data_IF_062495173703
#
_entry.id   IF_062495173703
#
_cell.length_a   1.000
_cell.length_b   1.000
_cell.length_c   1.000
_cell.angle_alpha   90.00
_cell.angle_beta   90.00
_cell.angle_gamma   90.00
#
_symmetry.space_group_name_H-M   'P 1'
#
loop_
_entity.id
_entity.type
_entity.pdbx_description
1 polymer ?
#
# COMPACT_ATOMS: atom_id res chain seq x y z
N UNK A 1 3.03 58.89 -12.20
CA UNK A 1 2.95 60.42 -13.30
C UNK A 1 3.81 60.05 -14.49
N UNK A 2 3.61 59.34 -15.87
CA UNK A 2 4.50 59.96 -16.84
C UNK A 2 4.01 58.86 -17.83
N UNK A 3 3.02 59.43 -18.60
CA UNK A 3 2.71 59.54 -20.24
C UNK A 3 3.14 58.20 -21.01
N UNK A 4 2.20 57.09 -21.41
CA UNK A 4 2.56 56.70 -22.47
C UNK A 4 2.44 57.76 -24.33
N UNK A 5 3.03 57.42 -24.65
CA UNK A 5 2.62 58.31 -26.49
C UNK A 5 1.68 57.86 -27.25
N UNK A 6 0.92 58.02 -27.58
CA UNK A 6 -0.12 57.44 -28.70
C UNK A 6 0.93 57.17 -29.81
N UNK A 7 1.49 55.69 -30.32
CA UNK A 7 1.70 55.81 -31.36
C UNK A 7 0.59 55.68 -32.94
N UNK A 8 0.16 56.42 -33.22
CA UNK A 8 -0.62 56.06 -34.37
C UNK A 8 0.15 55.70 -35.94
N UNK A 9 0.57 53.67 -35.72
CA UNK A 9 0.80 53.25 -36.87
C UNK A 9 -0.04 52.60 -37.74
N UNK A 10 0.01 52.33 -39.29
CA UNK A 10 -0.95 51.83 -40.01
C UNK A 10 -0.81 50.51 -39.55
N UNK A 11 -2.57 50.18 -39.27
CA UNK A 11 -2.78 48.70 -38.79
C UNK A 11 -2.69 47.69 -40.26
N UNK A 12 -1.70 47.91 -40.67
CA UNK A 12 -1.32 46.63 -41.90
C UNK A 12 -2.11 45.46 -41.67
N UNK A 13 -2.64 44.62 -42.56
CA UNK A 13 -3.61 43.45 -42.66
C UNK A 13 -2.76 42.27 -42.66
N UNK A 14 -1.50 42.61 -41.83
CA UNK A 14 -0.72 41.05 -41.73
C UNK A 14 -1.17 40.67 -40.51
N UNK A 15 -1.53 40.91 -39.94
CA UNK A 15 -1.37 41.09 -38.36
C UNK A 15 -2.17 39.99 -37.68
N UNK A 16 -2.94 39.64 -38.61
CA UNK A 16 -4.20 38.63 -37.77
C UNK A 16 -3.67 37.50 -37.36
N UNK A 17 -3.10 36.57 -37.74
CA UNK A 17 -2.00 35.52 -37.49
C UNK A 17 -1.20 35.86 -35.89
N UNK A 18 -0.67 36.68 -36.00
CA UNK A 18 0.22 37.21 -34.92
C UNK A 18 -0.94 37.83 -33.65
N UNK A 19 -1.89 38.19 -33.95
CA UNK A 19 -3.03 38.21 -33.09
C UNK A 19 -3.59 37.59 -32.63
N UNK A 20 -4.11 36.20 -33.53
CA UNK A 20 -4.75 34.94 -33.12
C UNK A 20 -3.76 34.28 -31.97
N UNK A 21 -2.55 34.29 -32.31
CA UNK A 21 -1.50 33.35 -31.78
C UNK A 21 -1.38 34.29 -30.28
N UNK A 22 -1.43 35.75 -30.04
CA UNK A 22 -1.78 35.97 -28.65
C UNK A 22 -2.56 35.87 -27.44
N UNK A 23 -3.84 35.77 -28.31
CA UNK A 23 -4.98 35.65 -28.11
C UNK A 23 -5.23 33.93 -27.87
N UNK A 24 -4.73 32.93 -28.26
CA UNK A 24 -4.95 31.49 -27.89
C UNK A 24 -3.00 31.11 -26.92
N UNK A 25 -2.58 32.20 -26.93
CA UNK A 25 -1.48 31.95 -25.77
C UNK A 25 -1.70 32.34 -24.69
N UNK A 26 -2.80 33.83 -24.49
CA UNK A 26 -3.49 34.31 -23.46
C UNK A 26 -4.46 33.45 -23.07
N UNK A 27 -4.78 32.62 -23.70
CA UNK A 27 -6.42 32.20 -23.54
C UNK A 27 -5.83 30.73 -22.54
N UNK A 28 -4.61 30.05 -23.48
CA UNK A 28 -3.81 28.70 -22.60
C UNK A 28 -3.38 29.20 -20.82
N UNK A 29 -2.53 30.16 -21.02
CA UNK A 29 -2.49 30.67 -19.77
C UNK A 29 -3.20 30.81 -19.00
N UNK A 30 -4.17 31.34 -19.03
CA UNK A 30 -5.71 31.79 -18.34
C UNK A 30 -6.25 30.47 -18.30
N UNK A 31 -5.99 29.57 -18.86
CA UNK A 31 -6.92 27.63 -18.66
C UNK A 31 -5.65 27.01 -17.74
N UNK A 32 -4.23 27.45 -17.74
CA UNK A 32 -3.32 27.28 -17.04
C UNK A 32 -3.37 27.29 -15.26
N UNK A 33 -3.82 28.94 -15.02
CA UNK A 33 -4.10 29.59 -14.01
C UNK A 33 -5.41 28.83 -13.25
N UNK A 34 -6.27 28.70 -14.05
CA UNK A 34 -7.82 28.25 -13.78
C UNK A 34 -7.62 26.51 -12.76
N UNK A 35 -6.99 26.36 -13.42
CA UNK A 35 -6.19 24.23 -13.42
C UNK A 35 -5.57 24.84 -11.82
N UNK A 36 -4.14 25.42 -11.89
CA UNK A 36 -3.94 25.57 -10.59
C UNK A 36 -4.84 26.36 -9.44
N UNK A 37 -5.54 26.97 -9.98
CA UNK A 37 -6.56 27.63 -8.37
C UNK A 37 -7.65 26.07 -8.20
N UNK A 38 -7.83 25.50 -9.14
CA UNK A 38 -8.58 24.39 -8.82
C UNK A 38 -7.88 23.36 -8.29
N UNK A 39 -6.90 22.92 -8.62
CA UNK A 39 -6.01 22.24 -7.69
C UNK A 39 -5.56 22.81 -6.46
N UNK A 40 -5.37 23.71 -6.28
CA UNK A 40 -4.92 24.38 -4.90
C UNK A 40 -6.29 24.16 -4.08
N UNK A 41 -7.17 24.51 -4.72
CA UNK A 41 -8.33 24.44 -3.70
C UNK A 41 -8.61 22.89 -3.31
N UNK A 42 -9.02 21.68 -4.30
CA UNK A 42 -8.91 20.25 -3.73
C UNK A 42 -7.40 20.19 -3.14
N UNK A 43 -6.22 20.54 -2.69
CA UNK A 43 -5.33 20.32 -1.78
C UNK A 43 -5.49 20.78 -0.99
N UNK A 44 -6.32 22.42 -0.82
CA UNK A 44 -6.27 22.78 0.42
C UNK A 44 -7.51 21.94 1.56
N UNK A 45 -8.25 21.60 0.12
CA UNK A 45 -9.61 20.81 1.21
C UNK A 45 -9.06 19.46 1.91
N UNK A 46 -7.92 18.84 1.15
CA UNK A 46 -7.78 17.55 1.49
C UNK A 46 -6.63 17.85 2.71
N UNK A 47 -5.92 18.73 2.43
CA UNK A 47 -5.04 19.01 3.44
C UNK A 47 -5.91 18.98 4.80
N UNK A 48 -6.53 20.75 4.61
CA UNK A 48 -7.60 21.01 5.95
C UNK A 48 -8.73 19.70 6.54
N UNK A 49 -8.99 19.28 5.64
CA UNK A 49 -10.84 18.15 6.00
C UNK A 49 -9.94 16.86 6.25
N UNK A 50 -9.13 16.52 4.72
CA UNK A 50 -9.26 14.77 5.05
C UNK A 50 -7.75 15.09 5.47
N UNK A 51 -6.81 15.13 5.43
CA UNK A 51 -5.80 14.52 6.04
C UNK A 51 -5.73 14.59 7.98
N UNK A 52 -6.83 15.60 8.42
CA UNK A 52 -6.58 15.73 10.16
C UNK A 52 -7.38 14.42 10.53
N UNK A 53 -8.49 13.36 10.38
CA UNK A 53 -9.53 12.34 10.42
C UNK A 53 -8.00 11.38 10.19
N UNK A 54 -7.70 11.43 8.75
CA UNK A 54 -6.90 9.95 8.57
C UNK A 54 -5.69 9.92 9.07
N UNK A 55 -4.66 10.97 9.63
CA UNK A 55 -3.79 11.04 10.59
C UNK A 55 -4.63 10.72 12.06
N UNK A 56 -5.92 10.84 12.42
CA UNK A 56 -5.96 10.24 13.40
C UNK A 56 -6.38 8.77 13.76
N UNK A 57 -6.87 8.66 12.17
CA UNK A 57 -7.25 6.87 11.98
C UNK A 57 -5.86 5.97 11.79
N UNK A 58 -4.82 6.74 11.23
CA UNK A 58 -3.18 6.66 11.07
C UNK A 58 -3.11 5.78 12.20
N UNK A 59 -3.02 6.97 13.25
CA UNK A 59 -2.62 7.04 14.51
C UNK A 59 -3.58 5.84 15.69
N UNK A 60 -4.04 5.26 15.23
CA UNK A 60 -4.93 4.30 15.98
C UNK A 60 -4.17 2.95 16.06
N UNK A 61 -4.02 2.76 17.76
CA UNK A 61 -3.06 1.35 17.70
C UNK A 61 -3.58 0.07 16.60
N UNK A 62 -4.66 -0.08 16.39
CA UNK A 62 -5.45 -1.71 15.53
C UNK A 62 -4.43 -1.56 14.34
N UNK A 63 -4.49 0.26 13.81
CA UNK A 63 -4.16 0.34 12.42
C UNK A 63 -2.74 0.35 12.27
N UNK A 64 -2.16 1.14 13.02
CA UNK A 64 -1.04 1.17 13.36
C UNK A 64 0.24 -0.66 13.26
N UNK A 65 -0.90 -1.13 13.74
CA UNK A 65 -0.42 -2.58 13.95
C UNK A 65 -0.61 -3.29 12.59
N UNK A 66 -1.12 -3.20 11.88
CA UNK A 66 -1.36 -3.43 10.72
C UNK A 66 -0.50 -3.00 9.45
N UNK A 67 -0.45 -1.83 9.57
CA UNK A 67 0.73 -1.43 8.84
C UNK A 67 1.90 -1.98 8.95
N UNK A 68 2.38 -1.87 10.16
CA UNK A 68 3.75 -2.06 10.45
C UNK A 68 3.75 -4.09 10.36
N UNK A 69 3.03 -4.75 10.80
CA UNK A 69 2.96 -6.00 10.73
C UNK A 69 2.90 -6.11 8.88
N UNK A 70 2.46 -5.68 8.25
CA UNK A 70 2.23 -6.20 6.96
C UNK A 70 3.42 -5.49 6.04
N UNK A 71 4.14 -4.81 6.92
CA UNK A 71 5.43 -4.19 6.09
C UNK A 71 6.47 -5.25 6.09
N UNK A 72 6.58 -6.29 7.00
CA UNK A 72 7.11 -7.70 7.73
C UNK A 72 7.07 -8.53 6.16
N UNK A 73 5.87 -8.63 5.88
CA UNK A 73 5.28 -9.55 4.37
C UNK A 73 6.46 -8.49 3.19
N UNK A 74 6.28 -7.31 3.02
CA UNK A 74 6.81 -7.19 1.80
C UNK A 74 8.18 -7.50 1.09
N UNK A 75 9.58 -7.91 2.09
CA UNK A 75 10.87 -8.42 1.74
C UNK A 75 10.37 -9.83 1.03
N UNK A 76 9.16 -10.34 1.88
CA UNK A 76 9.14 -11.84 1.13
C UNK A 76 8.41 -12.13 -0.45
N UNK A 77 7.11 -11.11 -0.29
CA UNK A 77 6.80 -10.95 -1.87
C UNK A 77 8.12 -10.35 -2.69
N UNK A 78 8.69 -9.47 -2.68
CA UNK A 78 9.65 -9.01 -3.32
C UNK A 78 10.86 -10.15 -3.82
N UNK A 79 11.13 -11.13 -2.85
CA UNK A 79 12.12 -12.37 -3.47
C UNK A 79 10.91 -12.92 -4.20
N UNK A 80 9.84 -13.62 -3.59
CA UNK A 80 8.75 -14.12 -4.06
C UNK A 80 8.53 -13.80 -6.22
N UNK A 81 8.41 -12.63 -6.09
CA UNK A 81 8.26 -11.94 -7.29
C UNK A 81 9.35 -12.05 -8.20
N UNK A 82 10.60 -11.90 -7.89
CA UNK A 82 11.45 -12.41 -8.70
C UNK A 82 11.98 -13.67 -9.13
N UNK A 83 11.52 -14.28 -8.27
CA UNK A 83 11.51 -15.99 -9.10
C UNK A 83 10.64 -16.18 -9.87
N UNK A 84 9.15 -15.34 -9.70
CA UNK A 84 8.20 -15.86 -10.44
C UNK A 84 8.67 -14.94 -12.10
N UNK A 85 9.40 -14.15 -11.94
CA UNK A 85 10.23 -13.38 -13.35
C UNK A 85 11.43 -14.05 -13.84
N UNK A 86 12.00 -14.52 -13.58
CA UNK A 86 13.23 -14.76 -14.25
C UNK A 86 13.04 -16.50 -15.45
N UNK A 87 11.75 -16.88 -14.86
CA UNK A 87 11.23 -18.88 -15.86
C UNK A 87 10.73 -17.78 -16.96
N UNK A 88 9.76 -16.38 -17.00
CA UNK A 88 8.83 -15.74 -17.45
C UNK A 88 9.49 -14.69 -18.44
N UNK A 89 10.54 -14.42 -18.54
CA UNK A 89 11.22 -13.30 -18.91
C UNK A 89 11.25 -14.09 -20.68
N UNK A 90 10.62 -12.63 -21.91
CA UNK A 90 10.34 -13.67 -23.17
C UNK A 90 11.88 -13.09 -23.79
N UNK A 91 12.65 -13.60 -23.41
CA UNK A 91 13.56 -13.92 -24.37
C UNK A 91 14.53 -15.48 -24.69
N UNK A 92 14.63 -15.46 -25.69
CA UNK A 92 14.83 -17.13 -26.05
C UNK A 92 15.94 -17.63 -25.45
N UNK A 93 16.86 -16.76 -25.44
CA UNK A 93 18.64 -17.25 -24.73
C UNK A 93 18.39 -17.36 -23.09
N UNK A 94 17.60 -16.87 -22.51
CA UNK A 94 17.64 -17.06 -21.08
C UNK A 94 16.40 -17.56 -21.08
N UNK A 95 15.50 -18.11 -21.49
CA UNK A 95 14.39 -18.86 -21.30
C UNK A 95 14.61 -20.63 -21.50
N UNK A 96 15.71 -20.51 -22.48
CA UNK A 96 16.49 -22.12 -22.75
C UNK A 96 17.26 -22.00 -21.85
N UNK A 97 18.07 -21.10 -21.16
CA UNK A 97 18.75 -21.49 -19.81
C UNK A 97 18.30 -21.81 -18.47
N UNK A 98 17.26 -21.56 -18.63
CA UNK A 98 16.23 -21.11 -17.08
C UNK A 98 15.69 -22.79 -16.84
N UNK A 99 15.10 -23.01 -18.52
CA UNK A 99 13.99 -24.00 -18.68
C UNK A 99 14.15 -25.39 -17.89
N UNK A 100 15.21 -25.97 -17.33
CA UNK A 100 15.69 -26.85 -16.61
C UNK A 100 15.55 -26.91 -15.59
N UNK A 101 15.76 -25.83 -14.46
CA UNK A 101 15.18 -25.14 -13.60
C UNK A 101 13.96 -24.44 -13.54
N UNK A 102 12.97 -23.98 -13.68
CA UNK A 102 11.72 -23.82 -13.84
C UNK A 102 11.18 -24.10 -12.91
N UNK A 103 11.13 -25.59 -12.64
CA UNK A 103 10.23 -25.91 -11.71
C UNK A 103 10.30 -25.91 -10.58
N UNK A 104 12.18 -25.66 -10.00
CA UNK A 104 12.56 -25.34 -9.09
C UNK A 104 12.26 -23.83 -8.55
N UNK A 105 12.53 -22.89 -9.43
CA UNK A 105 12.20 -21.40 -9.25
C UNK A 105 11.11 -21.00 -8.95
N UNK A 106 9.89 -22.08 -9.18
CA UNK A 106 8.46 -21.60 -9.71
C UNK A 106 8.24 -21.91 -7.75
N UNK A 107 8.69 -23.04 -7.57
CA UNK A 107 8.55 -23.51 -5.99
C UNK A 107 9.30 -22.95 -4.84
N UNK A 108 10.34 -22.45 -5.54
CA UNK A 108 10.85 -21.04 -4.23
C UNK A 108 9.61 -20.04 -4.40
N UNK A 109 9.03 -19.32 -5.58
CA UNK A 109 7.99 -18.87 -5.49
C UNK A 109 6.91 -19.00 -4.80
N UNK A 110 6.67 -19.85 -5.05
CA UNK A 110 5.21 -20.78 -4.20
C UNK A 110 5.38 -20.49 -2.86
N UNK A 111 6.86 -21.15 -2.64
CA UNK A 111 6.53 -21.62 -0.92
C UNK A 111 6.53 -20.15 -0.32
N UNK A 112 7.35 -19.35 -0.99
CA UNK A 112 7.64 -17.86 -0.37
C UNK A 112 6.49 -16.83 -0.43
N UNK A 113 5.82 -17.27 -1.55
CA UNK A 113 4.21 -16.24 -1.26
C UNK A 113 3.71 -17.03 -0.59
N UNK A 114 3.03 -18.55 -0.83
CA UNK A 114 2.65 -19.60 -0.01
C UNK A 114 2.69 -19.21 1.54
N UNK A 115 3.40 -18.61 1.81
CA UNK A 115 3.41 -17.94 3.33
C UNK A 115 2.94 -16.97 4.01
N UNK A 116 3.15 -16.11 3.11
CA UNK A 116 2.69 -14.20 3.38
C UNK A 116 1.73 -14.27 4.49
N UNK A 117 0.48 -14.51 4.28
CA UNK A 117 -0.51 -14.76 4.92
C UNK A 117 -0.05 -15.28 6.36
N UNK A 118 0.36 -16.17 6.81
CA UNK A 118 0.94 -16.75 8.20
C UNK A 118 2.17 -15.80 8.44
N UNK A 119 2.89 -15.41 7.85
CA UNK A 119 3.92 -14.01 8.85
C UNK A 119 2.96 -13.01 8.73
N UNK A 120 1.88 -12.75 7.91
CA UNK A 120 0.76 -11.67 8.23
C UNK A 120 0.23 -11.58 9.47
N UNK A 121 -0.38 -13.10 10.12
CA UNK A 121 -0.53 -12.85 10.90
C UNK A 121 0.12 -13.03 12.15
N UNK A 122 1.21 -13.85 11.73
CA UNK A 122 2.07 -13.49 13.02
C UNK A 122 2.63 -12.14 13.63
N UNK A 123 3.13 -11.17 12.23
CA UNK A 123 3.53 -9.99 12.45
C UNK A 123 2.60 -8.81 12.87
N UNK A 124 1.52 -8.64 12.54
CA UNK A 124 0.72 -8.04 12.79
C UNK A 124 0.00 -8.41 14.39
N UNK A 125 0.11 -9.26 15.03
CA UNK A 125 -0.26 -9.66 16.40
C UNK A 125 0.69 -9.56 17.30
N UNK A 126 2.06 -9.35 16.49
CA UNK A 126 3.26 -9.19 17.60
C UNK A 126 3.41 -7.17 17.24
N UNK A 127 3.37 -6.86 16.46
CA UNK A 127 2.93 -5.37 16.55
C UNK A 127 1.75 -4.68 17.51
N UNK A 128 0.57 -5.24 17.23
CA UNK A 128 -0.26 -5.22 18.50
C UNK A 128 -0.09 -5.08 19.77
N UNK A 129 0.34 -6.28 20.19
CA UNK A 129 1.16 -6.25 21.35
C UNK A 129 2.26 -5.44 21.29
N UNK A 130 3.02 -4.83 20.91
CA UNK A 130 4.53 -4.16 20.92
C UNK A 130 3.80 -2.66 21.08
N UNK A 131 2.56 -2.36 20.66
CA UNK A 131 2.07 -1.17 20.86
C UNK A 131 1.27 -0.71 22.26
N UNK A 132 1.51 -1.85 23.07
CA UNK A 132 0.17 -1.46 24.59
C UNK A 132 1.68 -1.23 25.32
N UNK A 133 1.66 -0.42 25.68
CA UNK A 133 2.88 0.44 26.88
C UNK A 133 2.64 0.05 28.25
N UNK A 134 0.83 -0.04 28.48
CA UNK A 134 0.39 0.27 29.88
C UNK A 134 0.01 -1.02 30.27
N UNK A 135 0.18 -2.18 29.69
CA UNK A 135 -0.35 -3.26 29.79
C UNK A 135 1.00 -4.15 28.95
N UNK A 136 2.26 -5.05 29.77
CA UNK A 136 3.23 -5.60 29.10
C UNK A 136 2.67 -6.60 28.65
N UNK A 137 1.91 -7.32 27.53
CA UNK A 137 2.03 -8.21 27.09
C UNK A 137 3.06 -8.39 26.18
N UNK A 138 3.49 -10.19 26.06
CA UNK A 138 4.94 -10.64 25.45
C UNK A 138 4.13 -10.68 24.04
N UNK A 139 4.84 -9.82 22.85
CA UNK A 139 4.55 -9.66 21.54
C UNK A 139 4.81 -11.07 21.03
N UNK A 140 5.88 -11.55 21.27
CA UNK A 140 5.58 -13.17 20.93
C UNK A 140 4.83 -13.87 21.29
N UNK A 141 4.66 -14.05 22.57
CA UNK A 141 3.33 -14.93 23.12
C UNK A 141 2.54 -14.91 21.82
N UNK A 142 1.94 -13.26 21.85
CA UNK A 142 0.78 -13.40 21.17
C UNK A 142 1.12 -13.35 19.85
N UNK A 143 2.11 -13.24 18.94
CA UNK A 143 2.15 -13.83 17.66
C UNK A 143 1.78 -15.22 17.52
N UNK A 144 2.33 -16.01 18.36
CA UNK A 144 2.47 -17.61 18.65
C UNK A 144 1.18 -17.69 18.68
N UNK A 145 -0.03 -16.89 19.68
CA UNK A 145 -1.25 -17.32 19.45
C UNK A 145 -2.16 -16.79 18.83
N UNK A 146 -1.57 -15.62 17.55
CA UNK A 146 -2.24 -15.58 16.23
C UNK A 146 -2.32 -16.92 15.36
N UNK A 147 -0.86 -17.40 15.13
CA UNK A 147 -0.53 -18.00 14.07
C UNK A 147 -1.32 -19.17 14.70
N UNK A 148 -1.31 -19.87 15.96
CA UNK A 148 -2.38 -20.69 16.63
C UNK A 148 -3.74 -20.16 15.90
N UNK A 149 -4.17 -19.40 16.31
CA UNK A 149 -5.62 -19.08 15.88
C UNK A 149 -5.96 -19.63 14.02
N UNK A 150 -4.98 -18.85 13.26
CA UNK A 150 -4.99 -18.83 11.89
C UNK A 150 -5.00 -19.94 11.58
N UNK A 151 -4.37 -20.68 12.01
CA UNK A 151 -3.83 -22.10 11.57
C UNK A 151 -5.79 -22.84 12.04
N UNK A 152 -6.41 -22.84 13.29
CA UNK A 152 -7.75 -23.34 13.10
C UNK A 152 -8.75 -22.50 12.25
N UNK A 153 -8.44 -21.17 11.74
CA UNK A 153 -9.50 -20.31 10.98
C UNK A 153 -8.97 -20.59 9.57
N UNK A 154 -8.03 -21.45 8.60
CA UNK A 154 -7.71 -22.31 7.81
C UNK A 154 -7.88 -23.69 7.54
N UNK A 155 -8.77 -24.42 8.75
CA UNK A 155 -8.87 -25.72 8.65
C UNK A 155 -10.50 -25.83 7.82
N UNK A 156 -10.31 -26.81 6.92
CA UNK A 156 -11.82 -27.61 5.99
C UNK A 156 -12.68 -28.27 6.90
N UNK A 157 -14.03 -28.09 6.62
CA UNK A 157 -15.12 -29.58 6.89
C UNK A 157 -14.67 -30.41 7.11
N UNK A 158 -13.31 -30.98 6.41
CA UNK A 158 -12.56 -31.94 6.18
C UNK A 158 -11.67 -32.23 7.67
N UNK A 159 -11.42 -31.12 8.35
CA UNK A 159 -10.42 -31.31 9.52
C UNK A 159 -9.13 -31.14 8.27
N UNK A 160 -8.78 -30.55 7.05
CA UNK A 160 -7.57 -30.43 6.44
C UNK A 160 -7.38 -29.06 6.46
N UNK A 161 -5.92 -28.73 6.46
CA UNK A 161 -5.43 -27.88 6.16
C UNK A 161 -5.65 -26.87 5.00
N UNK A 162 -5.91 -25.84 4.79
CA UNK A 162 -6.29 -25.53 3.49
C UNK A 162 -5.09 -24.50 2.94
N UNK A 163 -4.51 -25.08 2.46
CA UNK A 163 -2.71 -24.21 2.03
C UNK A 163 -2.86 -23.00 1.75
N UNK A 164 -3.76 -23.18 0.40
CA UNK A 164 -4.03 -22.15 -0.14
C UNK A 164 -4.11 -20.57 0.69
N UNK A 165 -5.13 -20.66 1.87
CA UNK A 165 -5.05 -19.58 2.59
C UNK A 165 -3.75 -19.15 3.50
N UNK A 166 -2.41 -19.64 3.05
CA UNK A 166 -2.00 -19.87 3.69
C UNK A 166 -0.87 -18.15 3.16
N UNK A 167 -1.41 -18.28 1.69
CA UNK A 167 -0.16 -17.14 1.04
C UNK A 167 -1.26 -15.94 0.73
N UNK A 168 -1.07 -14.79 0.04
CA UNK A 168 -2.10 -13.32 -0.41
C UNK A 168 -3.38 -13.68 -0.34
N UNK A 169 -4.13 -15.31 -0.65
CA UNK A 169 -5.53 -15.06 -0.53
C UNK A 169 -6.13 -14.95 0.73
N UNK A 170 -5.67 -16.09 1.54
CA UNK A 170 -5.81 -15.63 3.06
C UNK A 170 -5.39 -14.40 3.84
N UNK A 171 -4.57 -13.47 3.23
CA UNK A 171 -4.14 -12.28 4.16
C UNK A 171 -5.22 -11.40 4.90
N UNK A 172 -6.23 -11.02 4.47
CA UNK A 172 -7.24 -10.48 4.79
C UNK A 172 -7.30 -11.26 6.14
N UNK A 173 -7.93 -12.81 6.44
CA UNK A 173 -8.44 -13.60 7.25
C UNK A 173 -7.13 -12.88 8.86
N UNK A 174 -6.43 -13.28 8.10
CA UNK A 174 -4.47 -13.66 8.75
C UNK A 174 -4.86 -12.17 9.58
N UNK A 175 -5.10 -10.96 8.98
CA UNK A 175 -5.75 -9.26 9.60
C UNK A 175 -6.37 -9.63 10.77
N UNK A 176 -7.53 -10.49 10.53
CA UNK A 176 -8.66 -10.02 10.78
C UNK A 176 -8.08 -10.83 12.52
N UNK A 177 -7.67 -12.40 12.12
CA UNK A 177 -7.66 -13.26 12.98
C UNK A 177 -5.97 -12.58 13.96
N UNK A 178 -5.27 -12.47 13.74
CA UNK A 178 -4.28 -11.81 14.43
C UNK A 178 -4.73 -10.28 15.31
N UNK A 179 -6.02 -9.37 15.10
CA UNK A 179 -6.16 -8.02 15.64
C UNK A 179 -7.12 -9.08 16.93
N UNK A 180 -8.33 -9.95 16.51
CA UNK A 180 -8.85 -10.56 17.44
C UNK A 180 -7.48 -11.39 18.22
N UNK A 181 -7.10 -12.06 17.85
CA UNK A 181 -5.86 -12.75 19.44
C UNK A 181 -5.48 -11.67 19.64
N UNK A 182 -4.83 -10.57 19.77
CA UNK A 182 -4.25 -9.39 20.19
C UNK A 182 -5.33 -8.87 21.03
N UNK A 183 -6.35 -8.89 20.79
CA UNK A 183 -7.59 -7.94 21.43
C UNK A 183 -8.15 -9.09 22.40
N UNK A 184 -7.75 -10.21 22.20
CA UNK A 184 -8.38 -11.64 23.38
C UNK A 184 -7.13 -11.31 24.43
N UNK A 185 -5.84 -11.41 24.11
CA UNK A 185 -4.26 -11.54 24.97
C UNK A 185 -4.47 -10.38 25.87
N UNK A 186 -4.94 -9.14 25.24
CA UNK A 186 -5.18 -7.85 26.09
C UNK A 186 -5.94 -8.11 27.12
N UNK A 187 -7.33 -8.43 26.39
CA UNK A 187 -8.29 -9.04 27.87
C UNK A 187 -7.88 -9.65 28.76
N UNK A 188 -7.17 -10.89 28.45
CA UNK A 188 -7.22 -11.89 29.73
C UNK A 188 -6.07 -11.06 30.63
N UNK A 189 -5.04 -10.57 30.18
CA UNK A 189 -3.81 -9.72 30.71
C UNK A 189 -4.58 -8.90 31.58
N UNK A 190 -5.32 -8.35 31.46
CA UNK A 190 -5.95 -7.12 32.19
C UNK A 190 -7.04 -7.62 33.29
N UNK A 191 -7.39 -8.66 33.40
CA UNK A 191 -8.33 -9.48 33.80
C UNK A 191 -7.45 -9.92 35.15
N UNK A 192 -5.95 -10.44 34.77
CA UNK A 192 -4.84 -11.19 35.82
C UNK A 192 -4.37 -10.29 36.29
N UNK A 193 -3.95 -9.23 35.90
CA UNK A 193 -3.34 -8.21 36.73
C UNK A 193 -4.43 -7.17 37.66
#
# INVERSE_FOLDING_TARGET
MQLFPLAKGNFNYSNKHTFSLLLDCTKKSARGNERRKIMNKILMFVEDKLVPPLNKMANQHHLNAVKNGMMVTVPLIIIGSIFLLIPNIPIDPIQSFFEPYAAMITTVNTITIGIVGLVGAASVAYYFALGYTDIKIDPLITAFVSVAAFLLATLTDEYAINLELFGTKGLFTAILVALMSGMIMHFFKREIL
#
